data_IF_176524123643
#
_entry.id   IF_176524123643
#
_cell.length_a   1.000
_cell.length_b   1.000
_cell.length_c   1.000
_cell.angle_alpha   90.00
_cell.angle_beta   90.00
_cell.angle_gamma   90.00
#
_symmetry.space_group_name_H-M   'P 1'
#
loop_
_entity.id
_entity.type
_entity.pdbx_description
1 polymer ?
#
# COMPACT_ATOMS: atom_id res chain seq x y z
N UNK A 1 8.27 -19.96 -1.57
CA UNK A 1 7.09 -19.60 -1.12
C UNK A 1 6.55 -18.37 -2.05
N UNK A 2 5.41 -18.55 -2.96
CA UNK A 2 4.45 -17.09 -3.90
C UNK A 2 4.62 -16.01 -2.64
N UNK A 3 4.66 -14.82 -3.36
CA UNK A 3 4.59 -13.70 -2.69
C UNK A 3 3.15 -13.11 -2.33
N UNK A 4 1.89 -13.95 -2.65
CA UNK A 4 0.48 -13.94 -1.81
C UNK A 4 0.94 -15.02 -0.60
N UNK A 5 1.64 -15.71 -0.25
CA UNK A 5 1.98 -16.70 0.89
C UNK A 5 2.50 -15.47 2.17
N UNK A 6 3.43 -15.25 1.64
CA UNK A 6 4.50 -14.39 2.36
C UNK A 6 3.35 -13.35 2.89
N UNK A 7 2.53 -12.65 1.81
CA UNK A 7 1.88 -11.67 2.08
C UNK A 7 1.04 -12.19 3.57
N UNK A 8 0.15 -12.92 2.92
CA UNK A 8 -1.12 -13.93 3.99
C UNK A 8 -0.14 -14.00 5.15
N UNK A 9 1.29 -14.13 5.61
CA UNK A 9 1.82 -14.34 6.59
C UNK A 9 2.13 -13.07 7.36
N UNK A 10 2.56 -12.57 6.38
CA UNK A 10 2.58 -10.65 7.13
C UNK A 10 1.91 -10.04 7.82
N UNK A 11 0.68 -10.34 6.96
CA UNK A 11 -0.85 -9.79 7.19
C UNK A 11 -1.22 -10.39 8.49
N UNK A 12 -1.14 -11.71 8.92
CA UNK A 12 -0.91 -12.15 10.26
C UNK A 12 0.12 -12.32 11.59
N UNK A 13 1.12 -12.19 10.64
CA UNK A 13 2.25 -11.71 11.87
C UNK A 13 2.62 -10.39 12.17
N UNK A 14 2.62 -9.60 11.09
CA UNK A 14 3.23 -8.46 11.49
C UNK A 14 1.92 -7.27 11.32
N UNK A 15 1.54 -6.56 12.13
CA UNK A 15 0.87 -5.84 12.44
C UNK A 15 1.05 -4.28 11.44
N UNK A 16 2.24 -4.40 11.68
CA UNK A 16 2.73 -3.12 10.57
C UNK A 16 2.94 -3.36 9.10
N UNK A 17 2.60 -4.35 8.43
CA UNK A 17 2.60 -5.07 7.22
C UNK A 17 1.09 -4.68 6.63
N UNK A 18 0.14 -4.87 8.04
CA UNK A 18 -1.37 -5.26 7.34
C UNK A 18 -1.77 -3.82 7.64
N UNK A 19 -1.28 -2.88 8.46
CA UNK A 19 -1.68 -1.33 8.79
C UNK A 19 -0.97 -0.42 6.96
N UNK A 20 -0.64 -1.12 6.71
CA UNK A 20 0.40 -0.47 5.50
C UNK A 20 -0.48 -1.49 4.65
N UNK A 21 -1.02 -2.29 4.48
CA UNK A 21 -1.73 -3.07 3.58
C UNK A 21 -3.24 -2.25 3.54
N UNK A 22 -3.80 -2.36 4.45
CA UNK A 22 -5.29 -1.48 4.70
C UNK A 22 -5.00 -0.25 4.70
N UNK A 23 -4.04 0.69 4.57
CA UNK A 23 -3.50 2.14 3.95
C UNK A 23 -3.79 1.98 2.76
N UNK A 24 -3.09 1.11 2.09
CA UNK A 24 -2.91 0.97 0.85
C UNK A 24 -4.25 0.75 -0.13
N UNK A 25 -5.18 -0.36 0.38
CA UNK A 25 -6.39 -0.33 -0.71
C UNK A 25 -7.39 0.71 -0.24
N UNK A 26 -6.72 1.59 1.12
CA UNK A 26 -7.91 2.48 1.18
C UNK A 26 -7.60 3.88 0.13
N UNK A 27 -6.47 3.95 -0.07
CA UNK A 27 -5.55 4.98 -1.32
C UNK A 27 -5.79 4.66 -2.28
N UNK A 28 -5.99 3.52 -2.53
CA UNK A 28 -6.32 2.98 -4.11
C UNK A 28 -8.24 3.04 -4.07
N UNK A 29 -8.65 2.78 -3.34
CA UNK A 29 -10.24 3.55 -3.37
C UNK A 29 -10.54 4.86 -3.75
N UNK A 30 -9.74 5.72 -2.81
CA UNK A 30 -9.82 7.38 -2.55
C UNK A 30 -9.23 7.04 -4.04
N UNK A 31 -8.03 7.04 -4.55
CA UNK A 31 -7.75 6.95 -5.87
C UNK A 31 -9.01 6.68 -6.82
N UNK A 32 -8.99 5.54 -6.99
CA UNK A 32 -10.09 5.22 -7.95
C UNK A 32 -11.38 5.74 -7.97
N UNK A 33 -11.88 6.24 -6.37
CA UNK A 33 -13.20 7.95 -6.07
C UNK A 33 -12.88 8.95 -7.70
N UNK A 34 -11.46 9.33 -7.38
CA UNK A 34 -10.95 10.06 -7.86
C UNK A 34 -11.20 10.24 -9.69
N UNK A 35 -10.82 9.31 -9.61
CA UNK A 35 -10.26 8.54 -11.45
C UNK A 35 -11.67 8.61 -12.14
N UNK A 36 -13.22 7.82 -11.10
CA UNK A 36 -14.27 7.75 -11.66
C UNK A 36 -14.80 9.18 -11.75
N UNK A 37 -14.54 9.82 -11.24
CA UNK A 37 -15.27 11.47 -11.18
C UNK A 37 -14.98 12.02 -12.22
N UNK A 38 -13.46 11.91 -13.11
CA UNK A 38 -13.34 12.36 -14.13
C UNK A 38 -13.00 14.16 -14.13
N UNK A 39 -13.80 14.80 -13.05
CA UNK A 39 -13.65 16.15 -13.42
C UNK A 39 -12.81 16.47 -11.54
N UNK A 40 -11.49 16.25 -11.84
CA UNK A 40 -10.03 16.76 -10.34
C UNK A 40 -10.10 17.88 -10.50
N UNK A 41 -10.51 18.59 -9.17
CA UNK A 41 -10.31 19.97 -8.81
C UNK A 41 -9.33 20.37 -8.65
N UNK A 42 -8.41 21.37 -8.70
CA UNK A 42 -7.18 21.57 -8.51
C UNK A 42 -6.31 21.12 -6.82
N UNK A 43 -7.36 20.73 -5.68
CA UNK A 43 -7.19 20.32 -4.75
C UNK A 43 -7.34 19.06 -5.00
N UNK A 44 -8.30 17.98 -5.74
CA UNK A 44 -8.14 17.12 -5.88
C UNK A 44 -6.88 16.11 -6.80
N UNK A 45 -6.47 17.44 -7.62
CA UNK A 45 -5.31 16.48 -8.51
C UNK A 45 -4.14 16.66 -7.66
N UNK A 46 -3.91 17.82 -6.20
CA UNK A 46 -2.74 17.53 -5.69
C UNK A 46 -2.87 16.35 -4.31
N UNK A 47 -3.82 16.00 -4.02
CA UNK A 47 -4.44 14.52 -3.62
C UNK A 47 -3.99 14.25 -3.92
N UNK A 48 -4.38 13.73 -5.38
CA UNK A 48 -4.16 12.48 -5.91
C UNK A 48 -2.56 12.39 -6.24
N UNK A 49 -1.70 13.18 -6.28
CA UNK A 49 -0.26 13.29 -6.05
C UNK A 49 0.29 12.95 -4.86
N UNK A 50 0.04 13.15 -4.09
CA UNK A 50 -0.11 12.54 -2.54
C UNK A 50 -0.35 11.84 -2.29
N UNK A 51 -1.24 11.02 -2.76
CA UNK A 51 -2.16 9.55 -2.71
C UNK A 51 -1.12 8.63 -3.12
N UNK A 52 -0.39 9.05 -4.55
CA UNK A 52 0.39 8.56 -5.45
C UNK A 52 1.53 8.35 -4.78
N UNK A 53 2.28 9.42 -4.15
CA UNK A 53 3.37 9.31 -3.12
C UNK A 53 3.41 8.29 -2.08
N UNK A 54 2.00 8.55 -1.44
CA UNK A 54 1.77 7.60 0.00
C UNK A 54 1.84 5.95 -0.31
N UNK A 55 0.87 5.77 -1.44
CA UNK A 55 1.27 4.47 -1.83
C UNK A 55 2.34 4.09 -1.93
N UNK A 56 3.14 5.05 -2.35
CA UNK A 56 5.35 4.48 -3.26
C UNK A 56 5.30 4.22 -1.84
N UNK A 57 5.22 4.57 -0.54
CA UNK A 57 5.92 5.02 0.49
C UNK A 57 5.84 3.44 1.23
N UNK A 58 4.29 3.43 1.35
CA UNK A 58 3.63 2.13 1.89
C UNK A 58 4.07 0.63 0.91
N UNK A 59 4.17 0.64 -0.36
CA UNK A 59 4.71 -0.21 -1.25
C UNK A 59 6.32 -0.51 -0.62
N UNK A 60 6.97 0.58 -0.90
CA UNK A 60 8.43 0.48 -0.01
C UNK A 60 8.02 -0.36 1.39
N UNK A 61 7.49 0.61 2.18
CA UNK A 61 6.98 -0.09 3.90
C UNK A 61 6.53 -1.77 3.58
N UNK A 62 6.10 -1.99 2.89
CA UNK A 62 6.04 -3.44 2.31
C UNK A 62 6.90 -4.48 2.39
N UNK A 63 7.40 -3.94 1.01
CA UNK A 63 8.71 -4.54 0.29
C UNK A 63 10.09 -4.70 1.30
N UNK A 64 10.07 -3.63 2.19
CA UNK A 64 11.12 -3.72 3.08
C UNK A 64 10.96 -4.74 4.52
N UNK A 65 9.19 -4.71 4.77
CA UNK A 65 9.04 -6.37 5.82
C UNK A 65 9.41 -7.17 5.12
N UNK A 66 9.00 -7.68 3.92
CA UNK A 66 8.81 -8.63 3.23
C UNK A 66 10.03 -9.13 2.81
N UNK A 67 11.16 -8.36 2.79
CA UNK A 67 12.76 -8.87 2.41
C UNK A 67 12.89 -8.78 3.80
N UNK A 68 12.62 -8.19 5.17
CA UNK A 68 13.19 -8.66 6.45
C UNK A 68 12.73 -9.58 6.76
N UNK A 69 11.30 -10.03 6.37
CA UNK A 69 10.81 -11.60 6.55
C UNK A 69 11.33 -12.47 5.84
N UNK A 70 11.79 -12.66 4.15
CA UNK A 70 12.51 -13.30 3.98
C UNK A 70 14.49 -13.74 3.99
N UNK A 71 15.09 -12.35 4.72
CA UNK A 71 15.80 -12.80 5.53
C UNK A 71 15.35 -13.34 7.09
N UNK A 72 14.72 -12.99 8.01
CA UNK A 72 14.34 -13.90 8.97
C UNK A 72 14.06 -15.68 8.91
N UNK A 73 13.72 -16.00 7.54
CA UNK A 73 13.11 -17.26 7.17
C UNK A 73 14.45 -18.13 6.61
N UNK A 74 15.16 -17.42 6.03
CA UNK A 74 16.59 -17.95 5.38
C UNK A 74 17.53 -18.43 6.60
#
# INVERSE_FOLDING_TARGET
MEEKEIKKLLLKENEGFRKAFEQHQRYEKELEKFKEKGFLKEEEKLKEKELKKKKLVLKDKMYYIMTEYKKSIK
#
